data_IF_572783027862
#
_entry.id   IF_572783027862
#
_cell.length_a   1.000
_cell.length_b   1.000
_cell.length_c   1.000
_cell.angle_alpha   90.00
_cell.angle_beta   90.00
_cell.angle_gamma   90.00
#
_symmetry.space_group_name_H-M   'P 1'
#
loop_
_entity.id
_entity.type
_entity.pdbx_description
1 polymer ?
#
# COMPACT_ATOMS: atom_id res chain seq x y z
N UNK A 1 -35.73 23.18 -2.18
CA UNK A 1 -34.45 22.85 -0.91
C UNK A 1 -33.43 21.81 -1.27
N UNK A 2 -32.36 22.11 -1.12
CA UNK A 2 -30.57 22.06 -1.46
C UNK A 2 -30.42 21.46 -0.45
N UNK A 3 -30.13 20.25 0.18
CA UNK A 3 -29.74 19.98 1.62
C UNK A 3 -28.62 20.13 1.49
N UNK A 4 -27.76 20.32 2.37
CA UNK A 4 -26.29 20.66 2.52
C UNK A 4 -25.82 19.69 3.38
N UNK A 5 -25.24 18.85 2.35
CA UNK A 5 -24.26 16.86 3.25
C UNK A 5 -23.30 17.68 4.01
N UNK A 6 -23.43 17.62 5.45
CA UNK A 6 -22.21 18.05 5.84
C UNK A 6 -20.96 16.77 5.56
N UNK A 7 -20.10 18.37 5.01
CA UNK A 7 -18.82 17.05 4.48
C UNK A 7 -17.75 16.86 5.87
N UNK A 8 -18.34 15.67 6.06
CA UNK A 8 -17.54 15.02 7.26
C UNK A 8 -15.92 15.71 7.13
N UNK A 9 -15.48 16.11 7.81
CA UNK A 9 -13.93 16.72 7.73
C UNK A 9 -13.32 15.34 8.10
N UNK A 10 -12.82 14.33 7.41
CA UNK A 10 -11.79 13.21 7.54
C UNK A 10 -10.98 13.79 8.49
N UNK A 11 -10.79 13.80 9.74
CA UNK A 11 -9.40 14.04 10.46
C UNK A 11 -8.27 13.27 9.79
N UNK A 12 -7.14 14.06 8.86
CA UNK A 12 -6.18 13.56 8.56
C UNK A 12 -5.45 12.36 9.45
N UNK A 13 -5.87 11.33 9.79
CA UNK A 13 -5.23 10.24 10.25
C UNK A 13 -4.40 9.92 9.61
N UNK A 14 -3.07 10.58 9.76
CA UNK A 14 -1.80 10.18 9.22
C UNK A 14 -1.57 8.35 9.56
N UNK A 15 -1.83 7.85 8.51
CA UNK A 15 -0.91 6.31 9.11
C UNK A 15 0.02 5.60 8.58
N UNK A 16 1.45 6.00 10.16
CA UNK A 16 2.65 5.91 9.40
C UNK A 16 2.36 3.70 9.42
N UNK A 17 3.20 3.37 8.59
CA UNK A 17 4.01 2.48 8.10
C UNK A 17 4.05 1.23 9.39
N UNK A 18 3.39 0.60 9.53
CA UNK A 18 3.39 -0.76 10.86
C UNK A 18 4.35 -1.88 10.49
N UNK A 19 5.40 -1.75 11.11
CA UNK A 19 6.29 -3.14 11.46
C UNK A 19 5.45 -4.68 11.11
N UNK A 20 4.35 -4.49 11.69
CA UNK A 20 3.73 -5.72 11.66
C UNK A 20 2.67 -6.24 10.80
N UNK A 21 2.64 -5.02 9.67
CA UNK A 21 2.29 -5.36 7.90
C UNK A 21 3.42 -6.11 7.24
N UNK A 22 4.65 -5.94 7.55
CA UNK A 22 5.91 -6.77 7.14
C UNK A 22 5.78 -8.11 8.40
N UNK A 23 5.06 -8.30 8.67
CA UNK A 23 5.03 -9.76 9.62
C UNK A 23 3.70 -10.68 9.33
N UNK A 24 2.99 -10.18 8.72
CA UNK A 24 1.76 -10.76 7.77
C UNK A 24 1.73 -11.18 6.24
N UNK A 25 1.93 -12.46 6.59
CA UNK A 25 1.61 -13.36 4.95
C UNK A 25 1.56 -12.45 3.99
N UNK A 26 0.73 -12.01 4.05
CA UNK A 26 -0.12 -11.30 2.90
C UNK A 26 0.66 -10.42 2.46
N UNK A 27 1.31 -9.29 3.03
CA UNK A 27 2.70 -8.22 2.66
C UNK A 27 3.81 -8.88 2.54
N UNK A 28 4.59 -9.11 3.48
CA UNK A 28 5.89 -10.00 4.05
C UNK A 28 6.19 -9.73 2.94
N UNK A 29 5.38 -10.54 1.86
CA UNK A 29 6.30 -11.46 0.50
C UNK A 29 6.51 -10.63 -0.43
N UNK A 30 6.04 -8.98 0.05
CA UNK A 30 6.44 -8.17 -1.41
C UNK A 30 6.21 -6.80 -0.60
N UNK A 31 5.81 -6.38 0.49
CA UNK A 31 5.97 -4.87 1.10
C UNK A 31 7.99 -4.98 2.41
N UNK A 32 8.47 -4.12 1.97
CA UNK A 32 9.60 -3.56 2.81
C UNK A 32 9.17 -2.52 3.66
N UNK A 33 9.41 -1.70 4.79
CA UNK A 33 9.94 -0.81 5.56
C UNK A 33 10.86 -0.14 4.91
N UNK A 34 10.30 1.37 4.47
CA UNK A 34 11.31 2.55 3.88
C UNK A 34 11.85 3.25 4.54
N UNK A 35 12.38 4.16 4.39
CA UNK A 35 13.51 5.35 5.41
C UNK A 35 12.11 6.07 5.93
N UNK A 36 11.35 6.40 5.08
CA UNK A 36 10.13 7.15 5.58
C UNK A 36 8.94 6.39 6.40
N UNK A 37 8.48 6.67 7.26
CA UNK A 37 7.47 5.99 8.21
C UNK A 37 5.98 6.34 7.85
N UNK A 38 5.99 6.74 6.78
CA UNK A 38 4.93 6.77 6.07
C UNK A 38 4.54 6.42 4.71
N UNK A 39 5.86 5.73 4.30
CA UNK A 39 5.72 4.79 2.75
C UNK A 39 6.55 3.56 2.91
N UNK A 40 5.82 2.27 2.03
CA UNK A 40 6.19 1.42 2.21
C UNK A 40 6.85 0.78 0.82
N UNK A 41 7.93 0.24 0.64
CA UNK A 41 8.72 -0.23 -0.64
C UNK A 41 8.05 -1.83 -1.18
N UNK A 42 7.14 -1.16 -2.24
CA UNK A 42 7.13 -2.64 -2.73
C UNK A 42 8.25 -2.93 -3.53
N UNK A 43 8.54 -4.30 -3.23
CA UNK A 43 9.93 -5.07 -3.64
C UNK A 43 9.28 -5.76 -5.02
N UNK A 44 8.47 -6.18 -5.61
CA UNK A 44 7.46 -6.89 -6.50
C UNK A 44 7.65 -5.69 -7.75
N UNK A 45 7.09 -4.39 -7.31
CA UNK A 45 6.97 -3.49 -8.40
C UNK A 45 7.93 -2.20 -8.06
N UNK A 46 9.03 -2.27 -7.07
CA UNK A 46 9.78 -1.54 -7.44
C UNK A 46 9.72 0.24 -6.92
N UNK A 47 8.25 0.23 -6.13
CA UNK A 47 7.70 1.88 -6.06
C UNK A 47 7.50 1.71 -4.62
N UNK A 48 7.35 2.94 -4.43
CA UNK A 48 7.08 3.41 -2.53
C UNK A 48 5.14 3.29 -2.63
N UNK A 49 4.98 3.20 -1.91
CA UNK A 49 3.16 3.42 -0.91
C UNK A 49 3.23 3.89 -0.23
N UNK A 50 2.84 4.93 -0.91
CA UNK A 50 2.45 6.47 0.51
C UNK A 50 1.25 5.50 1.39
N UNK A 51 1.61 5.43 2.58
CA UNK A 51 0.00 4.45 3.51
C UNK A 51 -0.48 5.94 4.33
N UNK A 52 0.45 7.32 4.16
CA UNK A 52 0.03 8.56 5.14
C UNK A 52 -1.47 8.48 5.24
N UNK A 53 -2.59 8.57 3.87
CA UNK A 53 -4.07 8.41 3.89
C UNK A 53 -4.41 7.48 4.17
N UNK A 54 -4.38 6.15 3.61
CA UNK A 54 -4.90 4.83 3.70
C UNK A 54 -4.63 4.30 4.71
N UNK A 55 -3.37 3.82 5.48
CA UNK A 55 -3.00 3.12 6.11
C UNK A 55 -2.74 2.01 5.53
N UNK A 56 -3.09 0.13 6.50
CA UNK A 56 -2.95 -0.55 5.18
C UNK A 56 -4.08 -0.47 4.09
N UNK A 57 -4.80 -0.01 3.87
CA UNK A 57 -5.57 -0.06 2.85
C UNK A 57 -5.34 0.50 1.55
N UNK A 58 -3.84 1.08 1.93
CA UNK A 58 -3.68 1.21 0.64
C UNK A 58 -2.44 0.10 -0.40
N UNK A 59 -1.77 -0.85 0.68
CA UNK A 59 -1.19 -1.80 0.69
C UNK A 59 -1.85 -2.73 -0.06
N UNK A 60 -3.52 -3.00 0.16
CA UNK A 60 -4.34 -3.87 -0.18
C UNK A 60 -5.00 -3.53 -1.67
N UNK A 61 -5.09 -2.17 -1.94
CA UNK A 61 -5.19 -1.71 -2.96
C UNK A 61 -3.90 -1.41 -3.84
N UNK A 62 -3.21 -1.22 -3.66
CA UNK A 62 -1.89 -1.39 -4.25
C UNK A 62 -1.87 -3.23 -5.04
N UNK A 63 -1.65 -4.51 -4.06
CA UNK A 63 -1.79 -5.72 -3.93
C UNK A 63 -2.94 -5.86 -5.24
N UNK A 64 -4.24 -5.30 -5.30
CA UNK A 64 -5.38 -5.47 -6.28
C UNK A 64 -4.59 -4.73 -7.61
N UNK A 65 -3.84 -3.82 -8.03
CA UNK A 65 -3.22 -3.25 -8.90
C UNK A 65 -2.91 -4.73 -10.20
N UNK A 66 -3.16 -3.53 -11.26
CA UNK A 66 -2.84 -4.66 -12.59
C UNK A 66 -1.34 -4.73 -12.96
N UNK A 67 -1.11 -3.36 -12.37
CA UNK A 67 0.85 -3.09 -12.36
C UNK A 67 1.24 -4.55 -11.42
N UNK A 68 0.93 -4.49 -9.90
CA UNK A 68 0.86 -5.26 -9.01
C UNK A 68 0.83 -6.93 -9.48
N UNK A 69 -0.14 -7.20 -9.69
CA UNK A 69 -0.84 -8.35 -10.51
C UNK A 69 -0.08 -8.94 -11.47
N UNK A 70 0.40 -8.18 -12.49
CA UNK A 70 1.34 -8.01 -13.45
C UNK A 70 2.47 -8.62 -13.65
N UNK A 71 3.36 -7.82 -12.42
CA UNK A 71 4.54 -7.97 -12.10
C UNK A 71 4.75 -9.20 -11.18
N UNK A 72 3.88 -9.70 -10.31
CA UNK A 72 4.07 -10.53 -9.59
C UNK A 72 3.60 -12.03 -10.26
N UNK A 73 2.71 -12.18 -11.40
CA UNK A 73 2.98 -12.98 -12.45
C UNK A 73 4.07 -13.14 -13.13
N UNK A 74 4.94 -12.46 -13.61
CA UNK A 74 6.20 -11.74 -14.33
C UNK A 74 6.95 -12.20 -13.50
N UNK A 75 7.62 -12.13 -12.28
CA UNK A 75 8.64 -12.63 -11.55
C UNK A 75 8.79 -14.05 -11.27
N UNK A 76 7.70 -14.73 -12.07
CA UNK A 76 8.49 -16.29 -12.37
C UNK A 76 8.90 -16.43 -13.76
N UNK A 77 9.33 -15.35 -14.56
CA UNK A 77 9.68 -15.43 -15.59
C UNK A 77 11.27 -14.68 -15.94
N UNK A 78 12.25 -14.75 -14.86
CA UNK A 78 13.65 -14.29 -15.01
C UNK A 78 14.27 -14.98 -14.13
N UNK A 79 14.83 -16.17 -14.77
CA UNK A 79 16.10 -17.35 -14.36
C UNK A 79 16.70 -17.70 -15.29
N UNK A 80 16.85 -16.81 -16.31
CA UNK A 80 18.15 -16.85 -17.24
C UNK A 80 19.90 -16.80 -16.60
#
# INVERSE_FOLDING_TARGET
>A
MKGLVPQRKKNKYNQVFKKSWTEEEQFKKWIKQEKDEYFAMCRVCNKDISTKNTGRLALVRHQDSAMHTKLCKSQKKQGT
#
